data_IF_318044836831
#
_entry.id   IF_318044836831
#
_cell.length_a   1.000
_cell.length_b   1.000
_cell.length_c   1.000
_cell.angle_alpha   90.00
_cell.angle_beta   90.00
_cell.angle_gamma   90.00
#
_symmetry.space_group_name_H-M   'P 1'
#
loop_
_entity.id
_entity.type
_entity.pdbx_description
1 polymer ?
#
# COMPACT_ATOMS: atom_id res chain seq x y z
N UNK A 1 3.02 -17.72 -5.56
CA UNK A 1 3.39 -16.35 -5.00
C UNK A 1 4.35 -16.18 -3.89
N UNK A 2 4.79 -17.12 -2.80
CA UNK A 2 5.45 -17.23 -1.73
C UNK A 2 7.11 -17.01 -2.14
N UNK A 3 7.77 -17.14 -3.18
CA UNK A 3 9.10 -17.48 -3.00
C UNK A 3 9.81 -16.46 -2.97
N UNK A 4 9.65 -15.13 -3.60
CA UNK A 4 10.26 -13.55 -3.33
C UNK A 4 10.18 -12.67 -2.57
N UNK A 5 9.35 -13.45 -1.16
CA UNK A 5 9.32 -12.52 -0.35
C UNK A 5 10.74 -12.40 0.46
N UNK A 6 10.69 -10.96 0.59
CA UNK A 6 12.12 -10.76 1.40
C UNK A 6 13.70 -10.56 0.41
N UNK A 7 13.19 -10.78 -0.50
CA UNK A 7 14.43 -10.46 -1.83
C UNK A 7 14.42 -9.01 -2.85
N UNK A 8 13.64 -8.45 -1.87
CA UNK A 8 13.96 -6.20 -2.21
C UNK A 8 12.63 -6.30 -3.44
N UNK A 9 12.21 -7.51 -4.20
CA UNK A 9 11.16 -6.80 -5.59
C UNK A 9 10.44 -6.11 -5.27
N UNK A 10 9.67 -6.42 -3.58
CA UNK A 10 8.38 -5.27 -3.26
C UNK A 10 8.76 -3.76 -3.46
N UNK A 11 10.49 -3.39 -3.17
CA UNK A 11 10.77 -2.20 -2.71
C UNK A 11 11.23 -2.02 -4.08
N UNK A 12 11.89 -2.85 -4.99
CA UNK A 12 11.82 -2.06 -6.62
C UNK A 12 10.28 -1.73 -7.36
N UNK A 13 9.68 -2.85 -6.93
CA UNK A 13 8.30 -1.93 -7.74
C UNK A 13 7.95 -0.68 -7.39
N UNK A 14 7.75 -0.71 -5.93
CA UNK A 14 7.62 0.87 -5.50
C UNK A 14 7.98 1.71 -5.67
N UNK A 15 9.63 1.71 -5.96
CA UNK A 15 10.25 2.84 -6.25
C UNK A 15 9.96 3.31 -7.65
N UNK A 16 10.20 1.81 -8.79
CA UNK A 16 9.41 2.14 -10.21
C UNK A 16 8.34 2.87 -10.48
N UNK A 17 7.08 2.60 -9.49
CA UNK A 17 5.74 3.26 -9.58
C UNK A 17 6.30 4.43 -8.82
N UNK A 18 6.81 4.81 -7.85
CA UNK A 18 6.79 6.22 -7.23
C UNK A 18 7.32 7.24 -8.37
N UNK A 19 8.47 6.72 -9.35
CA UNK A 19 8.97 7.48 -10.09
C UNK A 19 8.36 7.82 -11.44
N UNK A 20 7.35 6.33 -12.18
CA UNK A 20 6.75 6.92 -12.74
C UNK A 20 5.37 7.80 -12.10
N UNK A 21 5.01 7.94 -11.31
CA UNK A 21 3.69 8.90 -10.29
C UNK A 21 4.23 10.39 -10.68
N UNK A 22 5.70 10.73 -10.37
CA UNK A 22 6.36 11.66 -9.63
C UNK A 22 6.66 12.52 -11.34
N UNK A 23 6.74 11.69 -12.41
CA UNK A 23 7.09 12.10 -13.73
C UNK A 23 5.73 12.89 -14.42
N UNK A 24 4.38 11.51 -13.95
CA UNK A 24 3.26 12.24 -14.81
C UNK A 24 2.42 13.18 -14.29
N UNK A 25 3.49 14.00 -13.04
CA UNK A 25 2.87 14.81 -12.25
C UNK A 25 2.01 14.51 -10.75
N UNK A 26 1.59 13.55 -10.50
CA UNK A 26 1.10 13.10 -9.38
C UNK A 26 1.97 13.56 -8.38
N UNK A 27 0.44 14.38 -7.28
CA UNK A 27 1.25 14.87 -6.07
C UNK A 27 0.84 13.64 -5.08
N UNK A 28 0.12 12.80 -4.91
CA UNK A 28 -0.69 11.93 -3.57
C UNK A 28 -0.64 10.54 -4.56
N UNK A 29 0.40 9.50 -3.54
CA UNK A 29 -0.68 7.82 -3.87
C UNK A 29 -1.22 7.53 -2.50
N UNK A 30 -2.10 7.09 -2.98
CA UNK A 30 -3.25 5.87 -1.89
C UNK A 30 -2.91 4.82 -2.38
N UNK A 31 -3.26 4.05 -1.34
CA UNK A 31 -3.47 2.47 -1.74
C UNK A 31 -4.23 1.84 -0.43
N UNK A 32 -5.02 0.51 -0.56
CA UNK A 32 -6.30 -0.08 0.00
C UNK A 32 -5.17 -1.17 0.43
N UNK A 33 -4.94 -1.20 2.12
CA UNK A 33 -4.39 -2.60 2.74
C UNK A 33 -5.69 -3.40 3.47
N UNK A 34 -6.13 -4.38 3.67
CA UNK A 34 -6.83 -5.49 4.35
C UNK A 34 -5.46 -5.83 5.32
N UNK A 35 -6.69 -5.18 6.94
CA UNK A 35 -5.87 -4.68 7.92
C UNK A 35 -5.34 -6.13 8.87
N UNK A 36 -5.54 -7.59 8.15
CA UNK A 36 -4.81 -8.43 9.25
C UNK A 36 -3.54 -8.80 8.24
N UNK A 37 -3.50 -8.12 7.48
CA UNK A 37 -1.61 -7.95 6.38
C UNK A 37 -0.53 -7.06 7.29
N UNK A 38 -0.33 -7.74 8.31
CA UNK A 38 0.46 -7.11 9.11
C UNK A 38 1.67 -6.42 8.22
N UNK A 39 2.69 -7.72 7.52
CA UNK A 39 3.38 -7.41 6.26
C UNK A 39 3.43 -6.47 5.35
N UNK A 40 2.05 -6.18 5.03
CA UNK A 40 1.70 -5.32 3.81
C UNK A 40 1.39 -4.09 4.59
N UNK A 41 1.16 -4.12 5.89
CA UNK A 41 1.21 -2.53 6.90
C UNK A 41 2.29 -2.01 6.68
N UNK A 42 3.31 -2.88 7.74
CA UNK A 42 4.88 -2.57 7.79
C UNK A 42 5.36 -2.36 6.55
N UNK A 43 5.06 -2.90 5.27
CA UNK A 43 5.83 -2.28 4.49
C UNK A 43 5.67 -1.19 3.55
N UNK A 44 4.28 -0.51 3.78
CA UNK A 44 4.22 0.93 3.67
C UNK A 44 4.34 1.84 3.94
N UNK A 45 4.33 1.25 5.64
CA UNK A 45 4.34 2.16 6.48
C UNK A 45 6.24 2.64 6.66
N UNK A 46 7.20 1.65 6.17
CA UNK A 46 8.47 1.67 6.12
C UNK A 46 8.56 2.80 4.87
N UNK A 47 7.79 2.44 3.92
CA UNK A 47 7.56 3.20 2.94
C UNK A 47 7.36 4.58 2.34
N UNK A 48 7.04 4.84 3.55
CA UNK A 48 6.63 6.65 4.01
C UNK A 48 5.13 6.67 3.97
N UNK A 49 4.55 5.76 3.92
CA UNK A 49 2.35 5.65 4.09
C UNK A 49 1.89 6.25 5.25
N UNK A 50 1.46 6.84 5.13
CA UNK A 50 0.69 7.43 6.77
C UNK A 50 -1.07 6.45 6.50
N UNK A 51 -1.43 5.79 7.51
CA UNK A 51 -2.82 5.58 7.68
C UNK A 51 -4.10 6.86 7.87
N UNK A 52 -4.80 6.59 6.82
CA UNK A 52 -5.92 7.72 7.09
C UNK A 52 -7.01 6.63 7.83
N UNK A 53 -7.03 6.89 9.45
CA UNK A 53 -7.83 6.50 10.01
C UNK A 53 -9.46 6.41 9.47
N UNK A 54 -9.86 7.64 9.30
CA UNK A 54 -11.46 7.62 9.04
C UNK A 54 -11.89 6.84 8.03
N UNK A 55 -10.54 6.06 6.87
CA UNK A 55 -11.12 5.10 6.33
C UNK A 55 -11.08 3.62 5.86
N UNK A 56 -11.13 3.26 7.53
CA UNK A 56 -11.41 2.11 7.91
C UNK A 56 -12.73 1.66 7.44
N UNK A 57 -12.66 0.61 6.59
CA UNK A 57 -14.26 -0.16 6.39
C UNK A 57 -14.27 -1.47 6.06
N UNK A 58 -15.69 -2.22 6.25
CA UNK A 58 -15.62 -3.90 5.85
C UNK A 58 -15.98 -3.85 4.55
N UNK A 59 -15.08 -4.54 3.60
CA UNK A 59 -15.11 -4.14 2.29
C UNK A 59 -15.92 -6.01 1.63
N UNK A 60 -16.70 -6.62 0.91
CA UNK A 60 -16.77 -8.06 0.81
C UNK A 60 -15.56 -7.92 -0.70
N UNK A 61 -14.98 -9.62 -0.43
CA UNK A 61 -14.28 -9.80 -1.32
C UNK A 61 -14.16 -11.10 -1.88
N UNK A 62 -14.71 -11.39 -2.76
CA UNK A 62 -15.44 -12.46 -3.08
C UNK A 62 -16.50 -12.90 -1.82
N UNK A 63 -16.63 -14.24 -1.47
CA UNK A 63 -17.17 -14.71 -0.62
C UNK A 63 -16.99 -14.63 0.92
N UNK A 64 -16.02 -13.52 0.92
CA UNK A 64 -15.36 -13.00 2.45
C UNK A 64 -15.63 -11.98 2.46
N UNK A 65 -15.38 -11.10 3.86
CA UNK A 65 -15.56 -9.78 4.46
C UNK A 65 -14.04 -9.59 4.97
N UNK A 66 -13.62 -8.72 4.66
CA UNK A 66 -12.70 -7.74 5.39
C UNK A 66 -12.47 -6.48 5.39
N UNK A 67 -12.00 -6.49 6.76
CA UNK A 67 -11.17 -5.15 6.75
C UNK A 67 -10.35 -4.64 6.46
N UNK A 68 -10.50 -3.29 5.55
CA UNK A 68 -8.94 -2.62 4.97
C UNK A 68 -9.38 -1.34 5.37
N UNK A 69 -8.03 -0.66 5.57
CA UNK A 69 -7.26 1.01 5.90
C UNK A 69 -6.75 1.68 4.31
N UNK A 70 -6.99 2.90 4.13
CA UNK A 70 -6.68 3.51 3.19
C UNK A 70 -5.12 3.96 3.44
N UNK A 71 -3.99 4.06 3.03
CA UNK A 71 -2.67 4.48 3.62
C UNK A 71 -2.61 5.21 2.48
N UNK A 72 -1.82 6.51 2.92
CA UNK A 72 -1.89 7.39 1.72
C UNK A 72 -0.02 8.42 1.93
N UNK A 73 0.56 8.30 0.79
CA UNK A 73 1.70 9.38 1.07
C UNK A 73 2.04 10.67 0.21
N UNK A 74 2.46 11.46 0.35
CA UNK A 74 2.62 12.65 -0.81
C UNK A 74 3.91 12.45 -1.10
N UNK A 75 3.59 12.36 -2.99
CA UNK A 75 4.54 12.48 -3.58
C UNK A 75 5.65 13.69 -3.60
N UNK A 76 6.67 13.73 -3.08
CA UNK A 76 7.94 14.64 -3.00
C UNK A 76 9.06 14.70 -3.86
#
# INVERSE_FOLDING_TARGET
LGQHHGQGVGLALWDAAREALIDEGCTHVSIWIELASERALRFHELAGFKRDMPSLRTVARGARRVEEIRLKRALS
#
